data_IF_109476418446
#
_entry.id   IF_109476418446
#
_cell.length_a   1.000
_cell.length_b   1.000
_cell.length_c   1.000
_cell.angle_alpha   90.00
_cell.angle_beta   90.00
_cell.angle_gamma   90.00
#
_symmetry.space_group_name_H-M   'P 1'
#
loop_
_entity.id
_entity.type
_entity.pdbx_description
1 polymer ?
#
# COMPACT_ATOMS: atom_id res chain seq x y z
N UNK A 1 -7.45 -6.24 9.57
CA UNK A 1 -6.76 -5.46 8.74
C UNK A 1 -5.87 -6.58 8.34
N UNK A 2 -5.87 -6.99 6.89
CA UNK A 2 -4.68 -7.77 6.23
C UNK A 2 -3.58 -7.08 6.03
N UNK A 3 -2.55 -7.60 5.86
CA UNK A 3 -0.88 -7.24 5.72
C UNK A 3 -0.53 -8.12 4.88
N UNK A 4 -0.39 -7.50 3.92
CA UNK A 4 1.16 -8.66 2.96
C UNK A 4 2.23 -7.40 2.74
N UNK A 5 3.44 -8.78 2.62
CA UNK A 5 4.68 -8.04 2.04
C UNK A 5 4.75 -8.67 1.04
N UNK A 6 5.48 -7.63 -0.10
CA UNK A 6 5.24 -7.96 -1.23
C UNK A 6 6.37 -6.96 -1.92
N UNK A 7 7.36 -7.80 -2.99
CA UNK A 7 8.61 -7.42 -3.79
C UNK A 7 8.11 -6.79 -4.82
N UNK A 8 8.23 -5.79 -4.88
CA UNK A 8 7.80 -5.28 -6.42
C UNK A 8 8.78 -5.48 -7.42
N UNK A 9 8.79 -4.78 -8.43
CA UNK A 9 9.40 -5.33 -9.53
C UNK A 9 10.46 -6.47 -9.16
N UNK A 10 9.96 -7.56 -8.90
CA UNK A 10 10.77 -9.30 -8.69
C UNK A 10 9.78 -10.03 -9.56
N UNK A 11 10.95 -11.11 -9.87
CA UNK A 11 9.62 -12.18 -10.30
C UNK A 11 10.22 -13.12 -9.01
N UNK A 12 10.56 -13.47 -8.51
CA UNK A 12 11.13 -14.10 -7.21
C UNK A 12 11.36 -13.10 -5.71
N UNK A 13 11.06 -13.74 -4.72
CA UNK A 13 10.81 -13.43 -3.32
C UNK A 13 12.21 -13.10 -2.97
N UNK A 14 12.64 -12.18 -2.39
CA UNK A 14 14.00 -11.75 -1.97
C UNK A 14 14.43 -10.98 -2.72
N UNK A 15 13.76 -10.58 -4.30
CA UNK A 15 14.37 -9.77 -5.29
C UNK A 15 13.50 -8.43 -5.23
N UNK A 16 14.48 -7.17 -5.97
CA UNK A 16 13.11 -6.01 -6.52
C UNK A 16 13.12 -5.31 -5.18
N UNK A 17 12.32 -4.69 -4.79
CA UNK A 17 11.77 -3.70 -3.80
C UNK A 17 10.45 -4.06 -2.58
N UNK A 18 10.57 -4.47 -1.38
CA UNK A 18 9.82 -4.73 -0.62
C UNK A 18 9.07 -4.02 0.00
N UNK A 19 7.73 -4.04 0.06
CA UNK A 19 6.83 -2.96 0.73
C UNK A 19 5.67 -3.81 1.16
N UNK A 20 5.41 -2.84 2.58
CA UNK A 20 4.33 -3.69 3.57
C UNK A 20 2.84 -3.01 2.92
N UNK A 21 1.66 -3.50 2.66
CA UNK A 21 0.64 -3.61 2.25
C UNK A 21 -0.31 -3.64 2.91
N UNK A 22 -1.32 -2.83 3.53
CA UNK A 22 -2.32 -2.78 4.49
C UNK A 22 -3.70 -2.75 4.17
N UNK A 23 -4.45 -3.44 3.73
CA UNK A 23 -5.52 -3.20 2.93
C UNK A 23 -6.67 -2.84 4.36
N UNK A 24 -7.53 -1.92 4.02
CA UNK A 24 -8.14 -1.35 5.21
C UNK A 24 -9.97 -1.83 5.22
N UNK A 25 -10.56 -1.85 5.99
CA UNK A 25 -12.31 -1.25 5.70
C UNK A 25 -12.30 0.03 6.03
N UNK A 26 -11.90 0.78 7.46
CA UNK A 26 -11.63 2.10 7.62
C UNK A 26 -10.09 2.43 7.77
N UNK A 27 -10.09 4.19 7.52
CA UNK A 27 -8.64 4.52 8.14
C UNK A 27 -8.67 4.33 9.49
N UNK A 28 -7.24 3.99 9.60
CA UNK A 28 -6.75 4.50 10.86
C UNK A 28 -6.37 5.48 11.36
N UNK A 29 -6.00 5.65 13.00
CA UNK A 29 -5.08 7.04 13.07
C UNK A 29 -4.00 7.06 12.45
N UNK A 30 -3.92 8.39 12.26
CA UNK A 30 -2.25 8.47 11.49
C UNK A 30 -1.46 8.05 12.26
N UNK A 31 -0.99 8.17 13.40
CA UNK A 31 0.07 8.07 15.10
C UNK A 31 -0.32 6.39 14.89
N UNK A 32 -1.08 5.81 14.38
CA UNK A 32 -1.25 4.08 14.69
C UNK A 32 -0.46 3.51 13.50
N UNK A 33 -1.14 4.42 11.96
CA UNK A 33 0.21 4.22 10.74
C UNK A 33 1.15 4.14 10.35
N UNK A 34 1.57 5.17 11.29
CA UNK A 34 3.31 5.60 11.43
C UNK A 34 3.55 4.41 12.21
N UNK A 35 2.92 3.60 14.00
CA UNK A 35 3.82 3.08 14.52
C UNK A 35 3.47 1.53 13.56
N UNK A 36 2.76 1.55 12.82
CA UNK A 36 2.67 -0.07 11.78
C UNK A 36 4.25 0.17 10.86
N UNK A 37 4.14 1.54 10.41
CA UNK A 37 5.04 1.37 9.25
C UNK A 37 6.47 1.25 10.13
N UNK A 38 7.08 2.26 11.70
CA UNK A 38 7.75 1.65 12.25
C UNK A 38 8.04 0.44 12.41
N UNK A 39 7.05 -0.27 13.22
CA UNK A 39 7.15 -1.74 13.12
C UNK A 39 7.69 -2.82 12.90
N UNK A 40 7.02 -2.03 11.21
CA UNK A 40 7.54 -3.25 10.12
C UNK A 40 8.53 -2.90 9.43
N UNK A 41 9.47 -2.19 9.85
CA UNK A 41 10.96 -1.67 9.52
C UNK A 41 10.88 -1.73 8.06
N UNK A 42 9.93 -1.67 6.82
CA UNK A 42 10.67 -1.49 5.82
C UNK A 42 10.86 -0.30 4.97
N UNK A 43 10.79 -0.40 3.55
CA UNK A 43 11.14 1.15 3.04
C UNK A 43 9.71 1.47 3.19
N UNK A 44 8.77 1.23 2.74
CA UNK A 44 7.09 1.66 3.47
C UNK A 44 6.46 0.63 3.39
N UNK A 45 5.32 1.39 4.28
CA UNK A 45 4.04 0.67 4.23
C UNK A 45 3.03 1.45 3.52
N UNK A 46 2.44 1.23 2.28
CA UNK A 46 0.97 1.26 2.11
C UNK A 46 -0.27 1.03 2.65
N UNK A 47 -0.59 1.88 2.81
CA UNK A 47 -2.17 1.72 3.55
C UNK A 47 -3.44 1.93 2.74
N UNK A 48 -3.99 1.54 1.95
CA UNK A 48 -5.41 1.30 1.57
C UNK A 48 -6.88 1.26 2.34
N UNK A 49 -7.91 2.44 1.15
CA UNK A 49 -9.35 2.19 1.78
C UNK A 49 -10.06 1.81 0.56
N UNK A 50 -10.95 1.40 0.20
CA UNK A 50 -11.81 1.38 -0.79
C UNK A 50 -13.17 2.67 -0.78
N UNK A 51 -13.20 3.76 -1.35
CA UNK A 51 -14.06 4.85 -1.31
C UNK A 51 -14.95 5.23 -2.67
N UNK A 52 -15.77 4.46 -2.80
CA UNK A 52 -16.89 4.09 -3.68
C UNK A 52 -15.82 3.30 -5.02
N UNK A 53 -15.68 3.82 -6.27
CA UNK A 53 -15.12 3.06 -7.29
C UNK A 53 -13.55 3.66 -7.37
N UNK A 54 -12.84 3.96 -6.39
CA UNK A 54 -11.65 4.23 -6.21
C UNK A 54 -10.69 3.78 -5.25
N UNK A 55 -9.77 3.60 -4.46
CA UNK A 55 -8.87 3.28 -3.78
C UNK A 55 -8.12 4.62 -3.08
N UNK A 56 -8.18 4.78 -1.96
CA UNK A 56 -7.31 5.85 -1.11
C UNK A 56 -6.08 5.21 -0.79
N UNK A 57 -5.16 5.80 -1.25
CA UNK A 57 -3.91 5.57 -0.54
C UNK A 57 -2.72 6.43 -0.20
N UNK A 58 -2.32 5.79 0.90
CA UNK A 58 -1.39 6.70 1.73
C UNK A 58 0.25 5.73 1.83
N UNK A 59 1.20 6.38 1.87
CA UNK A 59 2.46 5.58 2.45
C UNK A 59 3.20 6.41 3.19
N UNK A 60 3.79 5.73 4.62
CA UNK A 60 4.40 5.53 5.37
C UNK A 60 5.55 4.89 5.41
N UNK A 61 7.04 5.92 5.58
CA UNK A 61 8.44 5.46 5.60
C UNK A 61 8.31 5.10 6.80
N UNK A 62 9.36 4.22 8.00
CA UNK A 62 9.27 4.79 9.48
C UNK A 62 9.71 5.84 9.60
N UNK A 63 9.89 7.10 9.02
CA UNK A 63 10.35 8.32 9.41
C UNK A 63 9.20 9.54 9.31
N UNK A 64 8.32 9.22 8.76
CA UNK A 64 6.56 10.06 8.16
C UNK A 64 6.02 9.29 7.24
N UNK A 65 4.77 9.99 7.08
CA UNK A 65 4.27 9.93 5.51
C UNK A 65 4.96 10.32 4.54
N UNK A 66 4.75 10.48 3.31
CA UNK A 66 5.52 10.87 1.88
C UNK A 66 4.15 11.05 1.10
N UNK A 67 4.16 11.35 0.11
CA UNK A 67 3.35 12.31 -1.01
C UNK A 67 3.36 11.17 -1.75
N UNK A 68 4.48 10.91 -2.35
CA UNK A 68 4.22 9.25 -3.57
C UNK A 68 5.45 8.63 -3.54
N UNK A 69 4.94 7.14 -3.82
CA UNK A 69 5.84 5.99 -3.76
C UNK A 69 5.40 4.85 -4.83
N UNK A 70 6.30 5.00 -5.63
CA UNK A 70 5.60 4.22 -7.31
C UNK A 70 6.05 2.55 -7.02
N UNK A 71 6.97 1.99 -6.10
CA UNK A 71 6.82 0.32 -5.81
C UNK A 71 5.71 0.14 -4.94
N UNK A 72 6.05 1.14 -3.65
CA UNK A 72 4.60 0.58 -3.20
C UNK A 72 3.73 1.11 -3.54
N UNK A 73 3.10 1.56 -4.88
CA UNK A 73 2.02 1.83 -5.35
C UNK A 73 1.52 -0.09 -6.10
N UNK A 74 2.57 -0.06 -6.71
CA UNK A 74 2.19 -1.18 -8.06
C UNK A 74 2.18 -2.37 -7.35
N UNK A 75 3.10 -2.45 -5.61
CA UNK A 75 2.87 -3.87 -4.90
C UNK A 75 1.26 -3.59 -4.43
N UNK A 76 0.88 -2.64 -4.02
CA UNK A 76 -0.53 -2.59 -3.78
C UNK A 76 -1.96 -2.96 -4.75
N UNK A 77 -1.06 -2.50 -6.12
CA UNK A 77 -2.49 -3.01 -7.32
C UNK A 77 -2.23 -4.35 -7.25
N UNK A 78 -0.84 -5.10 -6.95
CA UNK A 78 -0.82 -6.37 -7.09
C UNK A 78 -1.63 -6.87 -5.87
N UNK A 79 -1.35 -6.67 -5.00
CA UNK A 79 -2.70 -7.10 -3.74
C UNK A 79 -3.79 -7.01 -4.09
N UNK A 80 -4.44 -6.00 -4.38
CA UNK A 80 -5.54 -6.11 -4.77
C UNK A 80 -6.15 -6.68 -5.70
N UNK A 81 -5.37 -6.99 -7.26
CA UNK A 81 -5.91 -7.95 -8.39
C UNK A 81 -5.76 -9.42 -8.13
N UNK A 82 -5.21 -9.78 -6.94
CA UNK A 82 -4.96 -11.03 -6.43
C UNK A 82 -5.86 -11.32 -5.39
N UNK A 83 -5.73 -10.46 -4.77
CA UNK A 83 -7.03 -10.87 -2.90
C UNK A 83 -8.06 -10.09 -3.24
N UNK A 84 -8.11 -9.04 -3.54
CA UNK A 84 -9.47 -7.95 -3.42
C UNK A 84 -10.45 -8.15 -4.16
N UNK A 85 -10.06 -7.85 -5.43
CA UNK A 85 -10.72 -7.84 -6.65
C UNK A 85 -10.28 -8.10 -7.83
N UNK A 86 -10.58 -9.74 -7.62
CA UNK A 86 -9.55 -10.47 -8.77
C UNK A 86 -9.83 -10.14 -10.40
N UNK A 87 -11.31 -9.81 -10.26
CA UNK A 87 -12.17 -9.46 -11.89
C UNK A 87 -12.03 -7.73 -12.14
N UNK A 88 -11.45 -7.22 -11.42
CA UNK A 88 -11.29 -6.01 -11.67
C UNK A 88 -10.11 -5.36 -13.40
N UNK A 89 -10.67 -4.78 -13.98
CA UNK A 89 -10.20 -4.78 -15.16
C UNK A 89 -9.09 -3.32 -14.98
N UNK A 90 -8.89 -2.83 -13.59
CA UNK A 90 -7.64 -1.55 -13.11
C UNK A 90 -8.22 -1.39 -12.21
N UNK A 91 -7.35 -0.30 -11.55
CA UNK A 91 -7.54 0.54 -10.25
C UNK A 91 -7.22 1.71 -10.29
N UNK A 92 -7.63 2.74 -9.78
CA UNK A 92 -7.93 4.32 -9.53
C UNK A 92 -7.30 4.35 -7.90
N UNK A 93 -6.48 4.93 -8.05
CA UNK A 93 -5.77 5.52 -6.87
C UNK A 93 -5.94 6.91 -6.72
N UNK A 94 -6.51 7.38 -5.33
CA UNK A 94 -6.33 8.79 -4.79
C UNK A 94 -5.50 9.33 -3.70
N UNK A 95 -4.38 10.02 -4.24
CA UNK A 95 -3.67 10.76 -3.16
C UNK A 95 -3.16 11.80 -2.96
N UNK A 96 -1.81 11.84 -2.20
CA UNK A 96 -2.04 13.29 -1.48
C UNK A 96 -1.16 13.90 -2.86
N UNK A 97 -0.70 13.23 -4.00
CA UNK A 97 -0.06 14.08 -4.73
C UNK A 97 -0.96 13.98 -6.15
N UNK A 98 -1.90 13.94 -5.61
CA UNK A 98 -3.75 13.88 -6.53
C UNK A 98 -4.22 12.41 -7.18
N UNK A 99 -4.75 12.58 -8.22
CA UNK A 99 -5.23 10.77 -9.13
C UNK A 99 -4.51 10.58 -10.36
#
# INVERSE_FOLDING_TARGET
MKYYVVDAFADKVFEGNPAGICVLDRWLPDGLMQKIAMENNLSETAFTVKEGESFRLRWFTPGGEIDLCGHATLATAYVLSRFIEPDAGGFLFETLSGR
#
